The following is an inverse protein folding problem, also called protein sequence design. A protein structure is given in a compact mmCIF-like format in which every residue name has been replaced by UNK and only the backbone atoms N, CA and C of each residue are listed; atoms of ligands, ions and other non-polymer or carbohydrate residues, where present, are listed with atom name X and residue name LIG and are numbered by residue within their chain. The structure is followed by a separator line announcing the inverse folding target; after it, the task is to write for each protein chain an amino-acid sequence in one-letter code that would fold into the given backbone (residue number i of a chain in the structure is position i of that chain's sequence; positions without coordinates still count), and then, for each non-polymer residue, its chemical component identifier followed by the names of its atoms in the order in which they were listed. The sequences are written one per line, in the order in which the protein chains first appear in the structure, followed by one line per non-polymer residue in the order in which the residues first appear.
data_IF_430125796114
#
_entry.id   IF_430125796114
#
_cell.length_a   1.000
_cell.length_b   1.000
_cell.length_c   1.000
_cell.angle_alpha   90.00
_cell.angle_beta   90.00
_cell.angle_gamma   90.00
#
_symmetry.space_group_name_H-M   'P 1'
#
loop_
_entity.id
_entity.type
_entity.pdbx_description
1 polymer ?
#
# COMPACT_ATOMS: atom_id res chain seq x y z
N UNK A 1 -21.65 -1.57 -12.38
CA UNK A 1 -22.30 -1.63 -10.65
C UNK A 1 -21.57 -2.54 -9.92
N UNK A 2 -20.56 -2.50 -9.15
CA UNK A 2 -19.87 -3.47 -8.36
C UNK A 2 -20.46 -4.48 -7.77
N UNK A 3 -20.55 -5.41 -7.47
CA UNK A 3 -21.27 -6.24 -6.85
C UNK A 3 -20.28 -6.45 -5.67
N UNK A 4 -19.88 -5.66 -4.30
CA UNK A 4 -19.96 -5.90 -3.33
C UNK A 4 -20.38 -7.19 -2.24
N UNK A 5 -21.08 -8.11 -3.13
CA UNK A 5 -21.76 -8.92 -2.32
C UNK A 5 -21.05 -10.34 -1.67
N UNK A 6 -19.74 -10.18 -1.93
CA UNK A 6 -18.49 -11.46 -1.25
C UNK A 6 -17.93 -10.47 -0.07
N UNK A 7 -18.49 -9.47 0.51
CA UNK A 7 -17.92 -9.34 1.81
C UNK A 7 -18.74 -8.04 2.63
N UNK A 8 -19.70 -8.65 3.60
CA UNK A 8 -20.80 -8.35 4.29
C UNK A 8 -19.68 -6.75 5.20
N UNK A 9 -18.35 -7.21 5.98
CA UNK A 9 -18.15 -5.95 6.34
C UNK A 9 -17.79 -4.92 5.52
N UNK A 10 -16.54 -4.78 4.29
CA UNK A 10 -16.82 -3.89 3.48
C UNK A 10 -17.66 -3.12 2.93
N UNK A 11 -19.18 -3.88 3.08
CA UNK A 11 -20.31 -3.25 2.32
C UNK A 11 -20.72 -2.26 3.59
N UNK A 12 -20.78 -2.33 4.85
CA UNK A 12 -21.02 -1.76 5.77
C UNK A 12 -19.61 -0.27 5.88
N UNK A 13 -18.57 -0.78 5.64
CA UNK A 13 -17.83 -0.10 5.31
C UNK A 13 -17.79 1.13 4.66
N UNK A 14 -18.01 0.72 3.64
CA UNK A 14 -18.57 1.84 1.78
C UNK A 14 -19.79 2.14 2.73
N UNK A 15 -20.85 1.70 2.68
CA UNK A 15 -22.06 2.40 3.40
C UNK A 15 -22.07 3.45 4.20
N UNK A 16 -21.32 3.71 5.08
CA UNK A 16 -20.86 4.32 5.87
C UNK A 16 -19.99 5.80 5.69
N UNK A 17 -18.98 5.13 4.91
CA UNK A 17 -17.60 6.05 3.89
C UNK A 17 -18.79 6.83 2.94
N UNK A 18 -19.60 6.52 2.25
CA UNK A 18 -20.33 6.89 1.52
C UNK A 18 -21.78 7.52 1.56
N UNK A 19 -22.27 7.16 2.40
CA UNK A 19 -23.29 7.89 3.42
C UNK A 19 -22.84 9.70 4.00
N UNK A 20 -21.60 9.99 3.92
CA UNK A 20 -21.13 11.22 4.63
C UNK A 20 -20.32 11.93 3.25
N UNK A 21 -20.61 11.56 2.09
CA UNK A 21 -20.11 12.16 1.18
C UNK A 21 -20.94 13.31 0.37
N UNK A 22 -21.66 14.35 0.78
CA UNK A 22 -22.12 15.66 -0.27
C UNK A 22 -22.07 15.76 -1.36
N UNK A 23 -21.86 14.37 -2.52
CA UNK A 23 -20.62 14.98 -4.19
C UNK A 23 -22.04 15.89 -4.69
N UNK A 24 -21.75 16.57 -5.03
CA UNK A 24 -22.24 17.67 -6.12
C UNK A 24 -22.56 16.88 -7.33
N UNK A 25 -23.66 16.14 -7.68
CA UNK A 25 -23.24 16.04 -9.22
C UNK A 25 -23.73 16.86 -10.22
N UNK A 26 -22.41 17.06 -11.04
CA UNK A 26 -22.83 17.79 -12.29
C UNK A 26 -23.08 16.63 -13.67
N UNK A 27 -24.11 17.46 -14.64
CA UNK A 27 -24.98 16.52 -15.17
C UNK A 27 -23.81 15.69 -16.52
N UNK A 28 -22.77 15.50 -16.43
CA UNK A 28 -22.21 14.61 -17.99
C UNK A 28 -21.94 13.87 -17.69
N UNK A 29 -22.55 12.81 -17.04
CA UNK A 29 -21.80 11.60 -17.71
C UNK A 29 -23.14 10.06 -17.62
N UNK A 30 -24.25 9.98 -18.69
CA UNK A 30 -24.81 9.14 -18.96
C UNK A 30 -24.62 8.36 -20.80
N UNK A 31 -23.95 7.32 -20.77
CA UNK A 31 -23.84 6.78 -21.67
C UNK A 31 -23.31 5.12 -21.69
N UNK A 32 -23.67 4.48 -22.29
CA UNK A 32 -23.11 3.29 -22.34
C UNK A 32 -23.44 1.93 -21.05
N UNK A 33 -24.52 1.91 -21.01
CA UNK A 33 -24.63 0.40 -20.14
C UNK A 33 -25.97 -0.01 -21.34
N UNK A 34 -25.55 -0.89 -22.21
CA UNK A 34 -25.97 -1.95 -22.62
C UNK A 34 -25.38 -3.37 -23.34
N UNK A 35 -25.19 -4.18 -22.03
CA UNK A 35 -25.52 -6.14 -22.83
C UNK A 35 -25.91 -6.69 -21.52
N UNK A 36 -26.77 -7.59 -21.44
CA UNK A 36 -27.40 -8.44 -20.92
C UNK A 36 -27.00 -9.96 -21.31
N UNK A 37 -27.36 -11.10 -19.99
CA UNK A 37 -27.06 -12.44 -20.08
C UNK A 37 -25.98 -12.91 -19.43
N UNK A 38 -25.40 -14.18 -19.01
CA UNK A 38 -27.00 -15.15 -18.75
C UNK A 38 -26.22 -15.53 -17.17
N UNK A 39 -27.39 -16.15 -16.55
CA UNK A 39 -26.88 -16.48 -15.22
C UNK A 39 -26.19 -18.10 -15.44
N UNK A 40 -25.38 -18.44 -14.43
CA UNK A 40 -25.32 -19.67 -14.77
C UNK A 40 -24.98 -19.92 -12.92
N UNK A 41 -25.24 -21.04 -11.93
CA UNK A 41 -25.28 -20.97 -10.88
C UNK A 41 -24.21 -22.46 -10.62
N UNK A 42 -22.54 -22.51 -10.23
CA UNK A 42 -22.41 -23.71 -9.76
C UNK A 42 -21.61 -23.32 -8.65
N UNK A 43 -21.92 -23.92 -7.34
CA UNK A 43 -21.48 -24.00 -6.23
C UNK A 43 -20.39 -24.90 -6.43
N UNK A 44 -19.02 -24.65 -5.99
CA UNK A 44 -18.30 -25.75 -5.63
C UNK A 44 -17.30 -25.11 -4.31
N UNK A 45 -17.10 -25.83 -3.38
CA UNK A 45 -16.82 -25.54 -1.83
C UNK A 45 -15.21 -25.91 -3.25
N UNK A 46 -14.07 -25.02 -2.21
CA UNK A 46 -12.73 -25.42 -3.07
C UNK A 46 -11.50 -25.40 -1.41
N UNK A 47 -11.16 -26.03 -1.37
CA UNK A 47 -10.19 -26.60 -0.68
C UNK A 47 -8.80 -26.92 -1.43
N UNK A 48 -8.24 -25.77 -1.17
CA UNK A 48 -6.92 -25.91 -2.23
C UNK A 48 -5.44 -26.14 -0.86
N UNK A 49 -5.17 -27.15 -1.62
CA UNK A 49 -4.00 -27.26 -0.59
C UNK A 49 -3.11 -27.94 -1.30
N UNK A 50 -2.44 -26.96 -1.48
CA UNK A 50 -0.56 -26.95 -1.85
C UNK A 50 0.06 -26.63 -0.44
N UNK A 51 0.68 -27.60 0.27
CA UNK A 51 1.55 -27.48 1.37
C UNK A 51 2.73 -27.48 0.99
N UNK A 52 3.52 -26.50 1.84
CA UNK A 52 4.77 -26.22 1.71
C UNK A 52 4.95 -26.81 3.04
N UNK A 53 5.88 -27.99 3.41
CA UNK A 53 6.17 -28.66 4.68
C UNK A 53 7.02 -28.04 5.15
N UNK A 54 6.46 -27.53 6.77
CA UNK A 54 7.51 -27.14 7.30
C UNK A 54 6.82 -26.42 8.78
N UNK A 55 6.08 -27.26 10.01
CA UNK A 55 5.39 -27.04 11.42
C UNK A 55 6.28 -25.58 11.48
N UNK A 56 6.02 -24.46 11.07
CA UNK A 56 6.87 -23.09 12.01
C UNK A 56 6.67 -21.70 10.96
N UNK A 57 6.43 -20.85 11.36
CA UNK A 57 6.69 -19.40 10.73
C UNK A 57 5.41 -18.84 10.13
N UNK A 58 5.19 -17.64 11.13
CA UNK A 58 5.38 -16.22 10.75
C UNK A 58 4.79 -15.50 9.08
N UNK A 59 4.21 -14.58 8.83
CA UNK A 59 3.14 -13.41 9.43
C UNK A 59 2.39 -12.64 8.80
N UNK A 60 1.64 -11.69 9.47
CA UNK A 60 1.32 -10.57 9.05
C UNK A 60 2.60 -9.55 8.41
N UNK A 61 3.38 -10.09 7.35
CA UNK A 61 4.57 -8.89 7.13
C UNK A 61 5.56 -10.31 7.02
N UNK A 62 5.78 -11.28 5.69
CA UNK A 62 6.52 -12.73 5.37
C UNK A 62 7.67 -11.98 5.81
N UNK A 63 8.85 -12.89 5.63
CA UNK A 63 10.17 -13.00 5.97
C UNK A 63 11.10 -12.22 5.75
N UNK A 64 12.05 -12.45 6.69
CA UNK A 64 13.40 -11.74 6.63
C UNK A 64 14.08 -10.99 5.63
N UNK A 65 14.65 -9.89 5.20
CA UNK A 65 14.95 -9.44 4.01
C UNK A 65 13.91 -9.79 2.63
N UNK A 66 12.76 -9.63 2.54
CA UNK A 66 11.77 -9.68 1.70
C UNK A 66 11.01 -8.92 2.04
N UNK A 67 11.23 -7.58 0.87
CA UNK A 67 10.08 -6.17 1.14
C UNK A 67 8.89 -6.03 1.45
N UNK A 68 8.54 -5.37 2.25
CA UNK A 68 6.82 -5.90 2.78
C UNK A 68 6.63 -4.45 3.39
N UNK A 69 5.83 -3.22 2.56
CA UNK A 69 4.22 -3.42 3.97
C UNK A 69 3.11 -4.53 3.46
N UNK A 70 2.43 -4.88 3.74
CA UNK A 70 1.36 -6.11 3.95
C UNK A 70 1.08 -6.37 2.27
N UNK A 71 1.40 -7.53 1.68
CA UNK A 71 0.82 -8.66 2.29
C UNK A 71 1.85 -9.92 2.36
N UNK A 72 1.26 -10.75 2.91
CA UNK A 72 1.17 -12.80 3.38
C UNK A 72 0.70 -13.26 3.99
N UNK A 73 0.35 -13.90 4.24
CA UNK A 73 -0.66 -14.91 4.92
C UNK A 73 -1.11 -14.64 6.68
N UNK A 74 -1.58 -14.02 6.35
CA UNK A 74 -2.59 -13.70 7.75
C UNK A 74 -2.84 -14.63 8.64
N UNK A 75 -1.96 -14.91 9.59
CA UNK A 75 -1.63 -16.11 10.53
C UNK A 75 -1.99 -15.97 12.14
N UNK A 76 -2.08 -14.70 12.68
CA UNK A 76 -2.59 -14.37 13.54
C UNK A 76 -0.90 -14.02 14.73
N UNK A 77 -0.32 -13.92 14.33
CA UNK A 77 1.25 -13.22 14.80
C UNK A 77 1.76 -12.14 14.67
N UNK A 78 2.60 -11.87 15.34
CA UNK A 78 2.89 -9.74 15.27
C UNK A 78 4.27 -9.98 15.56
N UNK A 79 5.68 -10.17 15.28
CA UNK A 79 6.53 -10.66 15.64
C UNK A 79 8.18 -9.75 15.24
N UNK A 80 8.43 -8.72 15.94
CA UNK A 80 9.80 -8.09 15.60
C UNK A 80 11.01 -8.66 16.17
N UNK A 81 11.25 -9.24 17.23
CA UNK A 81 11.88 -9.96 17.57
C UNK A 81 13.54 -9.86 16.66
N UNK A 82 13.41 -10.88 15.98
CA UNK A 82 14.51 -10.96 14.90
C UNK A 82 13.97 -9.71 13.61
N UNK A 83 13.63 -8.85 13.38
CA UNK A 83 13.28 -8.38 12.68
C UNK A 83 14.17 -6.83 12.37
N UNK A 84 14.43 -6.44 11.13
CA UNK A 84 16.07 -5.45 11.09
C UNK A 84 14.66 -4.87 9.62
N UNK A 85 14.28 -3.33 9.59
CA UNK A 85 13.98 -2.79 8.07
C UNK A 85 15.28 -2.75 7.07
N UNK A 86 14.38 -3.38 6.40
CA UNK A 86 15.45 -3.45 4.89
C UNK A 86 14.98 -2.84 3.57
N UNK A 87 16.00 -1.95 3.38
CA UNK A 87 15.47 -1.16 2.39
C UNK A 87 14.80 -1.87 0.45
N UNK A 88 13.94 -1.24 0.01
CA UNK A 88 13.43 -1.61 -1.26
C UNK A 88 13.45 -0.62 -2.31
N UNK A 89 13.12 -1.48 -3.61
CA UNK A 89 12.83 -0.17 -4.58
C UNK A 89 11.68 0.19 -4.27
N UNK A 90 10.94 0.10 -3.39
CA UNK A 90 9.38 0.56 -2.85
C UNK A 90 9.29 1.45 -1.48
N UNK A 91 10.26 2.43 -1.21
CA UNK A 91 11.10 2.74 0.24
C UNK A 91 9.41 3.24 1.19
N UNK A 92 8.38 3.85 0.46
CA UNK A 92 7.00 4.31 1.30
C UNK A 92 6.87 2.89 1.92
N UNK A 93 6.75 2.29 1.45
CA UNK A 93 6.15 0.40 2.03
C UNK A 93 7.49 -0.10 2.44
N UNK A 94 8.42 0.30 3.15
CA UNK A 94 9.59 -0.23 3.98
C UNK A 94 9.03 -0.33 6.03
N UNK A 95 8.57 -0.74 5.94
CA UNK A 95 8.06 -0.41 7.70
C UNK A 95 8.17 -1.91 8.65
N UNK A 96 8.61 -1.91 9.68
CA UNK A 96 8.63 -2.79 11.17
C UNK A 96 7.05 -2.48 11.77
N UNK A 97 6.36 -1.22 11.85
CA UNK A 97 5.22 -1.11 12.65
C UNK A 97 4.07 -0.68 11.85
N UNK A 98 3.14 -1.11 11.55
CA UNK A 98 2.16 -1.19 10.44
C UNK A 98 1.10 -0.01 11.30
N UNK A 99 1.37 1.66 11.80
CA UNK A 99 0.74 2.29 12.26
C UNK A 99 -1.25 2.08 12.45
N UNK A 100 -1.67 1.77 11.18
CA UNK A 100 -3.01 1.39 10.92
C UNK A 100 -3.47 -0.47 10.99
N UNK A 101 -2.66 -0.86 11.96
CA UNK A 101 -3.22 -2.50 11.71
C UNK A 101 -3.83 -2.30 13.40
N UNK A 102 -4.02 -1.14 14.00
CA UNK A 102 -4.25 -1.57 15.44
C UNK A 102 -5.96 -1.02 15.23
N UNK A 103 -5.95 0.17 13.98
CA UNK A 103 -7.35 0.44 13.95
C UNK A 103 -8.57 -0.69 13.44
N UNK A 104 -7.80 -1.36 12.30
CA UNK A 104 -8.16 -2.83 11.75
C UNK A 104 -8.55 -3.97 12.80
N UNK A 105 -7.75 -4.27 13.52
CA UNK A 105 -8.03 -4.87 14.61
C UNK A 105 -9.27 -5.12 15.73
N UNK A 106 -8.55 -3.50 16.08
CA UNK A 106 -10.13 -2.83 17.18
C UNK A 106 -11.41 -3.06 16.12
N UNK A 107 -11.13 -2.94 15.16
CA UNK A 107 -12.67 -3.13 14.32
C UNK A 107 -13.09 -4.37 14.34
N UNK A 108 -12.23 -5.62 13.85
CA UNK A 108 -12.38 -6.83 14.08
C UNK A 108 -12.67 -7.41 15.20
N UNK A 109 -12.32 -7.16 16.49
CA UNK A 109 -12.28 -7.27 17.45
C UNK A 109 -13.83 -6.61 18.36
N UNK A 110 -15.08 -6.00 17.32
CA UNK A 110 -16.19 -5.49 18.11
C UNK A 110 -15.73 -4.54 18.53
N UNK A 111 -14.48 -3.44 18.26
CA UNK A 111 -14.34 -2.48 19.22
C UNK A 111 -13.71 -2.75 20.43
N UNK A 112 -13.24 -3.98 21.08
CA UNK A 112 -12.34 -4.30 22.39
C UNK A 112 -11.15 -3.23 22.36
N UNK A 113 -10.76 -2.53 23.41
CA UNK A 113 -10.52 -1.66 23.52
C UNK A 113 -8.95 -2.29 24.60
N UNK A 114 -9.30 -3.32 25.16
CA UNK A 114 -8.74 -3.35 26.72
C UNK A 114 -7.82 -4.53 25.63
N UNK A 115 -8.24 -5.62 24.79
CA UNK A 115 -7.33 -6.51 23.76
C UNK A 115 -6.40 -5.64 23.03
N UNK A 116 -7.05 -4.44 22.48
CA UNK A 116 -5.55 -3.56 21.85
C UNK A 116 -4.80 -3.07 22.97
N UNK A 117 -5.17 -2.54 23.96
CA UNK A 117 -4.29 -2.01 25.16
C UNK A 117 -3.45 -2.84 25.13
N UNK A 118 -3.88 -4.21 25.39
CA UNK A 118 -3.15 -5.77 26.07
C UNK A 118 -2.01 -6.15 24.78
N UNK A 119 -2.43 -6.24 23.64
CA UNK A 119 -2.00 -6.56 22.41
C UNK A 119 -0.85 -5.27 21.92
N UNK A 120 -0.69 -4.42 22.33
CA UNK A 120 -0.12 -3.08 21.96
C UNK A 120 1.38 -3.11 22.84
N UNK A 121 0.71 -3.03 24.22
CA UNK A 121 1.42 -3.52 25.05
C UNK A 121 2.75 -4.87 25.38
N UNK A 122 2.13 -6.07 24.58
CA UNK A 122 2.99 -6.84 24.21
C UNK A 122 4.35 -6.30 22.76
N UNK A 123 3.73 -5.56 22.26
CA UNK A 123 4.01 -5.35 21.10
C UNK A 123 5.74 -4.73 21.59
N UNK A 124 5.33 -3.66 22.70
CA UNK A 124 6.04 -2.21 22.87
C UNK A 124 7.17 -3.39 23.64
N UNK A 125 6.78 -3.90 24.90
CA UNK A 125 7.30 -4.78 25.81
C UNK A 125 7.78 -6.19 24.85
N UNK A 126 7.55 -6.78 24.58
CA UNK A 126 8.27 -7.96 24.20
C UNK A 126 8.39 -8.52 22.80
N UNK A 127 8.30 -7.44 21.48
CA UNK A 127 8.37 -7.29 20.45
C UNK A 127 7.79 -8.26 19.86
N UNK A 128 6.32 -8.51 20.55
CA UNK A 128 5.61 -9.77 19.55
C UNK A 128 4.46 -10.02 20.38
N UNK A 129 3.22 -10.21 19.58
CA UNK A 129 2.21 -10.88 20.19
C UNK A 129 1.32 -11.43 19.19
N UNK A 130 0.20 -11.98 19.67
CA UNK A 130 -0.35 -13.51 19.29
C UNK A 130 -2.10 -13.46 19.05
N UNK A 131 -2.89 -12.75 18.27
CA UNK A 131 -4.59 -12.76 18.50
C UNK A 131 -4.88 -14.40 18.25
N UNK A 132 -6.43 -14.08 18.56
CA UNK A 132 -6.91 -15.70 18.96
C UNK A 132 -7.63 -16.04 17.09
N UNK A 133 -7.73 -17.19 17.38
CA UNK A 133 -7.96 -18.17 15.96
C UNK A 133 -9.14 -17.47 15.27
N UNK A 134 -10.45 -17.49 16.12
CA UNK A 134 -11.29 -16.42 15.39
C UNK A 134 -11.41 -14.87 15.22
N UNK A 135 -10.29 -14.48 15.50
CA UNK A 135 -10.16 -12.79 15.24
C UNK A 135 -8.71 -13.33 13.90
N UNK A 136 -8.14 -14.02 13.31
CA UNK A 136 -7.60 -14.92 12.43
C UNK A 136 -8.51 -15.38 11.11
N UNK A 137 -9.71 -15.62 11.50
CA UNK A 137 -10.63 -16.54 10.40
C UNK A 137 -11.90 -15.01 10.04
N UNK A 138 -12.03 -13.96 11.20
CA UNK A 138 -12.48 -12.80 10.67
C UNK A 138 -12.00 -12.30 9.43
N UNK A 139 -10.72 -11.76 10.13
CA UNK A 139 -9.47 -11.21 9.12
C UNK A 139 -9.01 -11.44 7.94
N UNK A 140 -9.47 -13.26 7.80
CA UNK A 140 -9.26 -14.11 6.44
C UNK A 140 -11.06 -13.96 5.45
N UNK A 141 -11.64 -13.33 6.18
CA UNK A 141 -13.06 -13.70 5.59
C UNK A 141 -12.85 -11.96 4.12
N UNK A 142 -12.24 -11.06 4.86
CA UNK A 142 -12.18 -10.03 4.28
C UNK A 142 -11.02 -9.53 3.43
N UNK A 143 -9.91 -10.20 3.52
CA UNK A 143 -8.50 -9.88 3.22
C UNK A 143 -7.78 -11.11 2.74
N UNK A 144 -7.04 -11.27 1.61
CA UNK A 144 -6.22 -12.51 1.29
C UNK A 144 -4.96 -11.56 0.93
N UNK A 145 -3.85 -12.33 0.84
CA UNK A 145 -2.04 -11.51 1.41
C UNK A 145 -0.91 -12.72 0.82
N UNK A 146 -0.43 -11.71 0.09
CA UNK A 146 1.15 -12.55 -0.81
C UNK A 146 2.20 -11.42 -0.58
N UNK A 147 3.09 -11.55 -1.02
CA UNK A 147 4.39 -10.61 -1.36
C UNK A 147 5.35 -10.58 -2.27
N UNK A 148 6.04 -9.99 -2.80
CA UNK A 148 6.42 -9.49 -3.57
C UNK A 148 8.18 -9.18 -3.82
N UNK A 149 8.86 -10.13 -4.40
CA UNK A 149 10.93 -9.89 -4.11
C UNK A 149 11.00 -8.81 -5.02
N UNK A 150 12.28 -8.41 -4.93
CA UNK A 150 12.99 -6.80 -5.42
C UNK A 150 13.09 -7.66 -6.93
N UNK A 151 13.36 -8.49 -7.36
CA UNK A 151 13.51 -9.34 -8.45
C UNK A 151 12.08 -9.97 -9.18
N UNK A 152 10.96 -9.84 -8.52
CA UNK A 152 9.56 -9.77 -9.31
C UNK A 152 9.37 -8.36 -9.59
N UNK A 153 9.28 -7.48 -8.64
CA UNK A 153 8.97 -6.08 -9.00
C UNK A 153 10.02 -5.47 -10.22
N UNK A 154 11.24 -5.85 -10.17
CA UNK A 154 11.53 -5.33 -11.99
C UNK A 154 11.51 -6.06 -12.82
N UNK A 155 11.06 -7.22 -12.68
CA UNK A 155 10.33 -7.60 -13.86
C UNK A 155 8.87 -7.74 -14.28
N UNK A 156 8.17 -7.15 -13.61
CA UNK A 156 6.68 -7.20 -13.37
C UNK A 156 6.72 -5.20 -14.07
N UNK A 157 7.63 -4.36 -13.59
CA UNK A 157 7.69 -3.40 -14.67
C UNK A 157 8.00 -3.56 -15.88
N UNK A 158 9.35 -4.75 -16.03
CA UNK A 158 9.53 -4.25 -17.43
C UNK A 158 8.72 -5.36 -18.70
N UNK A 159 7.98 -6.23 -18.05
CA UNK A 159 7.25 -7.20 -18.58
C UNK A 159 5.62 -6.13 -18.86
N UNK A 160 5.39 -4.95 -17.79
CA UNK A 160 4.43 -4.43 -18.22
C UNK A 160 4.11 -3.52 -19.06
N UNK A 161 5.84 -3.01 -19.43
CA UNK A 161 6.19 -1.82 -20.30
C UNK A 161 6.68 -2.56 -21.64
N UNK A 162 7.05 -3.51 -21.38
CA UNK A 162 6.71 -4.14 -22.94
C UNK A 162 5.88 -4.67 -23.74
N UNK A 163 4.50 -4.71 -23.05
CA UNK A 163 3.41 -5.45 -23.35
C UNK A 163 2.42 -4.40 -23.66
N UNK A 164 2.04 -3.22 -22.78
CA UNK A 164 1.69 -2.17 -22.96
C UNK A 164 1.65 -0.55 -23.12
N UNK A 165 3.22 -0.44 -22.80
CA UNK A 165 4.08 0.89 -23.11
C UNK A 165 3.85 1.25 -21.44
N UNK A 166 3.25 0.70 -20.79
CA UNK A 166 2.85 1.50 -19.72
C UNK A 166 3.99 1.48 -18.43
N UNK A 167 4.33 2.21 -17.69
CA UNK A 167 5.54 2.03 -16.94
C UNK A 167 4.79 2.15 -15.88
N UNK A 168 5.17 1.41 -14.79
CA UNK A 168 4.84 1.10 -13.86
C UNK A 168 6.02 1.62 -12.34
N UNK A 169 5.10 2.51 -11.16
CA UNK A 169 6.01 2.79 -10.52
C UNK A 169 6.74 1.07 -9.32
N UNK A 170 7.49 1.14 -8.50
CA UNK A 170 7.66 0.18 -7.83
C UNK A 170 6.37 -0.30 -6.33
N UNK A 171 5.67 0.68 -6.19
CA UNK A 171 4.50 0.11 -5.09
C UNK A 171 3.55 -0.43 -6.19
N UNK A 172 3.36 0.36 -7.21
CA UNK A 172 2.19 -0.24 -7.91
C UNK A 172 2.82 -1.63 -8.61
N UNK A 173 4.15 -1.91 -8.95
CA UNK A 173 4.28 -3.23 -9.35
C UNK A 173 4.13 -4.29 -8.53
N UNK A 174 4.21 -4.18 -7.17
CA UNK A 174 4.18 -4.80 -5.89
C UNK A 174 3.04 -5.06 -6.05
N UNK A 175 1.87 -4.60 -5.68
CA UNK A 175 0.58 -5.10 -6.34
C UNK A 175 -0.12 -5.18 -7.10
N UNK A 176 0.74 -5.38 -8.23
CA UNK A 176 0.40 -5.65 -9.50
C UNK A 176 1.05 -7.57 -9.39
N UNK A 177 1.70 -7.84 -9.01
CA UNK A 177 2.35 -9.20 -8.67
C UNK A 177 1.49 -10.22 -7.46
N UNK A 178 1.21 -9.29 -7.16
CA UNK A 178 0.17 -10.22 -5.89
C UNK A 178 -1.25 -10.43 -6.67
N UNK A 179 -1.70 -9.29 -7.58
CA UNK A 179 -2.89 -9.65 -8.26
C UNK A 179 -3.22 -10.39 -9.37
N UNK A 180 -1.54 -10.60 -10.08
CA UNK A 180 -1.41 -11.26 -11.39
C UNK A 180 -1.56 -12.81 -10.61
N UNK A 181 -1.08 -13.22 -9.27
CA UNK A 181 -1.28 -14.69 -8.80
C UNK A 181 -2.31 -14.80 -8.29
N UNK A 182 -3.72 -13.80 -7.73
CA UNK A 182 -4.39 -14.35 -6.82
C UNK A 182 -5.97 -14.05 -7.91
N UNK A 183 -5.72 -13.46 -9.11
CA UNK A 183 -6.31 -13.32 -9.80
C UNK A 183 -7.55 -15.00 -11.09
N UNK A 184 -8.75 -15.03 -10.30
CA UNK A 184 -9.22 -16.48 -10.84
C UNK A 184 -10.06 -15.77 -12.35
N UNK A 185 -9.45 -14.40 -12.55
CA UNK A 185 -10.14 -14.32 -14.08
C UNK A 185 -11.87 -13.86 -13.78
N UNK A 186 -12.42 -14.34 -13.22
CA UNK A 186 -14.17 -14.11 -12.74
C UNK A 186 -14.12 -12.61 -12.30
N UNK A 187 -13.42 -12.07 -11.85
CA UNK A 187 -13.43 -11.02 -11.02
C UNK A 187 -12.72 -10.12 -11.53
N UNK A 188 -12.96 -8.34 -12.04
CA UNK A 188 -12.25 -7.31 -12.63
C UNK A 188 -11.20 -6.97 -10.92
N UNK A 189 -9.99 -7.07 -11.28
CA UNK A 189 -8.68 -6.13 -10.09
C UNK A 189 -8.66 -4.76 -10.82
N UNK A 190 -8.88 -3.94 -9.45
CA UNK A 190 -8.78 -2.60 -10.20
C UNK A 190 -7.06 -2.90 -8.66
N UNK A 191 -6.00 -2.19 -9.32
CA UNK A 191 -4.69 -1.65 -8.66
C UNK A 191 -4.70 -0.26 -8.47
N UNK A 192 -4.30 0.30 -7.42
CA UNK A 192 -4.09 1.43 -7.11
C UNK A 192 -2.81 2.04 -7.18
N UNK A 193 -2.68 2.87 -8.20
CA UNK A 193 -1.16 3.37 -8.65
C UNK A 193 -1.08 4.26 -7.54
N UNK A 194 -0.31 4.13 -7.09
CA UNK A 194 0.03 4.75 -5.32
C UNK A 194 1.56 5.97 -6.38
N UNK A 195 1.94 6.23 -6.92
CA UNK A 195 2.76 7.06 -7.02
C UNK A 195 3.21 6.84 -8.54
N UNK A 196 3.32 8.16 -9.29
CA UNK A 196 4.14 8.42 -10.47
C UNK A 196 5.54 7.47 -10.65
N UNK A 197 5.81 6.90 -11.35
CA UNK A 197 7.40 6.47 -11.68
C UNK A 197 8.22 6.92 -11.70
N UNK A 198 8.02 8.03 -12.36
CA UNK A 198 9.76 8.89 -12.19
C UNK A 198 9.90 9.30 -10.74
N UNK A 199 9.28 9.39 -9.77
CA UNK A 199 9.69 9.20 -8.32
C UNK A 199 10.57 8.54 -7.86
N UNK A 200 10.84 7.39 -8.23
CA UNK A 200 11.58 6.42 -8.55
C UNK A 200 12.40 5.52 -9.12
N UNK A 201 13.01 7.04 -9.79
CA UNK A 201 13.42 6.66 -11.61
C UNK A 201 14.75 5.62 -11.30
N UNK A 202 15.27 5.67 -10.27
CA UNK A 202 16.44 4.95 -10.61
C UNK A 202 16.06 3.12 -10.40
N UNK A 203 15.29 2.56 -9.63
CA UNK A 203 14.42 1.52 -9.51
C UNK A 203 13.82 1.26 -11.30
N UNK A 204 12.60 2.06 -11.96
CA UNK A 204 12.71 1.60 -13.05
C UNK A 204 13.78 2.07 -13.96
N UNK A 205 14.85 2.96 -14.14
CA UNK A 205 16.29 2.75 -15.21
C UNK A 205 16.43 1.17 -14.82
N UNK A 206 16.58 0.80 -14.06
CA UNK A 206 17.39 -0.51 -13.69
C UNK A 206 16.29 -2.01 -14.34
N UNK A 207 14.95 -1.57 -14.14
CA UNK A 207 14.06 -2.84 -14.62
C UNK A 207 13.58 -2.58 -15.87
N UNK A 208 13.72 -1.56 -16.86
CA UNK A 208 13.66 -1.04 -18.08
C UNK A 208 15.28 -1.23 -18.66
N UNK A 209 16.28 -1.48 -17.92
CA UNK A 209 17.61 -1.76 -18.77
C UNK A 209 18.73 -0.56 -19.10
N UNK A 210 17.64 0.43 -18.75
CA UNK A 210 18.89 1.89 -19.36
C UNK A 210 20.16 1.87 -18.60
N UNK A 211 20.77 1.66 -19.39
CA UNK A 211 22.70 1.60 -19.65
C UNK A 211 23.26 2.99 -18.86
N UNK A 212 22.74 3.98 -19.20
CA UNK A 212 22.93 5.72 -18.75
C UNK A 212 22.36 5.90 -17.09
N UNK A 213 23.08 5.75 -16.38
CA UNK A 213 22.35 5.84 -15.07
C UNK A 213 23.33 7.13 -14.38
N UNK A 214 23.55 8.22 -15.21
CA UNK A 214 23.51 9.56 -14.88
C UNK A 214 22.99 9.81 -13.37
N UNK A 215 23.86 10.03 -12.56
CA UNK A 215 23.36 10.01 -11.18
C UNK A 215 22.25 11.65 -10.73
N UNK A 216 22.54 12.10 -11.52
CA UNK A 216 21.82 13.33 -11.12
C UNK A 216 20.02 12.99 -11.32
N UNK A 217 18.99 13.42 -10.53
CA UNK A 217 17.16 13.07 -10.31
C UNK A 217 17.05 14.12 -11.89
N UNK A 218 17.23 15.18 -12.00
CA UNK A 218 16.75 15.89 -13.20
C UNK A 218 17.64 14.95 -15.13
N UNK A 219 18.71 14.63 -14.44
CA UNK A 219 19.04 13.48 -15.94
C UNK A 219 18.17 12.07 -15.81
N UNK A 220 18.16 11.77 -15.20
CA UNK A 220 17.42 10.42 -15.32
C UNK A 220 15.92 10.74 -15.16
N UNK A 221 15.10 11.89 -14.73
CA UNK A 221 13.93 12.18 -15.30
C UNK A 221 13.94 12.86 -16.70
N UNK A 222 14.99 13.53 -17.56
CA UNK A 222 15.07 13.79 -18.96
C UNK A 222 15.07 12.49 -19.51
N UNK A 223 16.00 11.12 -19.00
CA UNK A 223 15.92 10.34 -20.14
C UNK A 223 14.62 9.12 -19.72
N UNK A 224 13.79 9.77 -18.84
CA UNK A 224 13.03 8.66 -18.91
C UNK A 224 11.13 9.08 -19.35
N UNK A 225 11.58 10.50 -19.75
CA UNK A 225 10.78 11.02 -20.52
C UNK A 225 10.85 10.68 -22.22
N UNK A 226 12.14 9.82 -22.49
CA UNK A 226 11.54 9.60 -23.67
C UNK A 226 11.30 8.19 -24.26
N UNK A 227 11.07 7.51 -22.85
CA UNK A 227 10.36 6.22 -22.95
C UNK A 227 8.91 6.21 -22.60
N UNK A 228 8.44 7.51 -22.19
CA UNK A 228 7.07 7.27 -21.98
C UNK A 228 6.93 9.13 -21.47
N UNK A 229 6.09 9.86 -22.35
CA UNK A 229 5.78 11.03 -21.98
C UNK A 229 5.39 11.49 -20.58
N UNK A 230 6.48 12.38 -19.75
CA UNK A 230 6.12 12.95 -18.25
C UNK A 230 4.78 13.80 -18.14
N UNK A 231 4.24 14.22 -17.27
CA UNK A 231 3.23 15.07 -16.95
C UNK A 231 4.06 16.34 -17.21
N UNK A 232 3.49 17.30 -17.68
CA UNK A 232 3.69 18.73 -17.70
C UNK A 232 4.64 19.19 -16.16
N UNK A 233 5.73 19.26 -16.10
CA UNK A 233 6.63 19.61 -14.72
C UNK A 233 5.58 20.56 -14.30
N UNK A 234 5.90 20.58 -12.58
CA UNK A 234 5.05 21.78 -12.12
C UNK A 234 6.10 23.53 -12.47
N UNK A 235 6.18 24.64 -13.46
CA UNK A 235 6.77 25.47 -13.60
C UNK A 235 6.77 26.44 -12.26
N UNK A 236 6.14 26.47 -11.53
CA UNK A 236 6.65 27.24 -10.09
C UNK A 236 7.61 26.50 -9.40
N UNK A 237 7.60 25.25 -9.56
CA UNK A 237 8.43 24.46 -8.53
C UNK A 237 9.93 23.99 -9.79
N UNK A 238 9.63 24.28 -10.54
CA UNK A 238 11.09 24.17 -11.47
C UNK A 238 11.75 25.59 -11.48
N UNK A 239 11.15 26.76 -11.53
CA UNK A 239 11.48 27.43 -10.62
C UNK A 239 12.39 27.97 -9.66
N UNK A 240 11.60 27.25 -8.52
CA UNK A 240 11.98 27.56 -7.36
C UNK A 240 13.20 26.20 -7.31
N UNK A 241 13.30 25.05 -8.39
CA UNK A 241 14.82 24.69 -7.40
C UNK A 241 15.61 24.87 -8.61
N UNK A 242 15.40 25.62 -8.96
CA UNK A 242 16.68 26.32 -10.06
C UNK A 242 16.97 27.74 -9.05
N UNK A 243 15.95 28.80 -8.60
CA UNK A 243 16.46 29.44 -7.17
C UNK A 243 16.69 28.88 -6.17
N UNK A 244 17.10 27.55 -6.37
CA UNK A 244 18.45 27.36 -4.81
C UNK A 244 19.50 27.83 -5.20
N UNK A 245 19.66 29.19 -4.96
CA UNK A 245 20.77 29.58 -4.19
C UNK A 245 20.74 28.72 -3.12
N UNK A 246 21.77 28.59 -2.39
CA UNK A 246 22.24 27.74 -0.95
C UNK A 246 21.77 28.88 0.01
N UNK A 247 20.27 28.60 0.32
CA UNK A 247 19.58 29.08 1.60
C UNK A 247 20.06 28.77 2.62
N UNK A 248 20.99 29.43 3.34
CA UNK A 248 21.69 29.31 4.60
C UNK A 248 20.24 29.04 5.78
N UNK A 249 19.88 27.68 5.32
CA UNK A 249 18.59 27.43 6.69
C UNK A 249 19.73 26.97 7.68
N UNK A 250 19.86 28.19 9.30
CA UNK A 250 19.98 27.68 10.70
C UNK A 250 19.24 26.42 11.06
N UNK A 251 19.72 25.43 11.10
CA UNK A 251 19.34 24.16 11.53
C UNK A 251 19.00 24.33 13.34
N UNK A 252 18.25 25.19 13.89
CA UNK A 252 17.95 25.26 15.08
C UNK A 252 17.51 23.83 15.52
N UNK A 253 17.94 24.06 16.85
CA UNK A 253 17.71 22.81 17.95
C UNK A 253 16.38 22.63 18.07
N UNK A 254 15.57 21.89 17.88
CA UNK A 254 13.87 21.28 17.86
C UNK A 254 13.60 21.61 19.57
N UNK A 255 13.12 22.95 20.04
CA UNK A 255 12.62 23.25 21.45
C UNK A 255 11.01 22.54 21.24
N UNK A 256 10.88 21.32 22.04
CA UNK A 256 9.98 20.56 22.19
C UNK A 256 9.24 21.42 22.45
N UNK A 257 9.40 22.20 23.95
CA UNK A 257 8.69 22.93 24.81
C UNK A 257 7.39 23.87 23.39
N UNK A 258 8.11 24.91 22.90
CA UNK A 258 7.86 25.74 21.91
C UNK A 258 6.94 25.02 21.07
N UNK A 259 7.10 23.44 20.47
CA UNK A 259 6.53 23.17 19.64
C UNK A 259 5.25 22.77 20.44
N UNK A 260 5.39 21.90 21.42
CA UNK A 260 4.10 22.15 22.40
C UNK A 260 3.31 22.86 22.78
N UNK A 261 3.82 24.05 23.28
CA UNK A 261 2.90 25.35 23.78
C UNK A 261 1.93 26.22 22.21
N UNK A 262 2.67 25.59 20.67
CA UNK A 262 1.93 25.96 20.04
C UNK A 262 1.20 24.76 19.49
N UNK A 263 1.08 24.13 19.69
CA UNK A 263 0.08 22.37 19.63
C UNK A 263 -0.95 22.81 20.33
N UNK A 264 -0.68 22.87 22.03
CA UNK A 264 -1.69 23.20 22.72
C UNK A 264 -2.60 24.71 22.62
N UNK A 265 -2.35 25.40 22.12
CA UNK A 265 -2.86 26.87 21.92
C UNK A 265 -3.99 26.75 20.01
N UNK A 266 -2.84 25.74 18.82
CA UNK A 266 -3.96 25.46 18.25
C UNK A 266 -5.20 24.77 18.49
N UNK A 267 -4.73 23.88 19.57
CA UNK A 267 -5.95 22.75 19.88
C UNK A 267 -6.99 23.95 20.51
N UNK A 268 -6.86 24.63 21.50
CA UNK A 268 -7.62 25.33 22.21
C UNK A 268 -8.22 26.32 21.06
N UNK A 269 -7.62 27.46 20.28
CA UNK A 269 -8.40 27.89 19.29
C UNK A 269 -9.39 26.98 18.23
N UNK A 270 -9.21 26.07 18.56
CA UNK A 270 -9.73 24.96 16.98
C UNK A 270 -10.97 24.20 17.45
N UNK A 271 -10.94 23.93 18.98
CA UNK A 271 -11.62 22.74 19.66
C UNK A 271 -12.65 23.50 20.79
N UNK A 272 -12.30 24.43 21.94
CA UNK A 272 -12.50 25.14 23.17
C UNK A 272 -13.33 26.40 22.31
#
# INVERSE_FOLDING_TARGET
MLHFNRCPHLKQIAQKCFSSIHVRTDKHVQLFLSRTFALAEFRKSWRSTHSLVGDKNIILMGPPGAGKTTVGRIIGHYDLRERKLTRTFSPAIDILKASNLERHLHLMADKDGELMTKLYNQLEEQRHFQIEKMLVEKLQQDFVADWCSEGECLSTIRSTYNTSGYILDPHTAVAKVVADRMQDKTCPVIVSSTAHYSKFAPAVMQALKIKEINHTSSSQLYLLSSYNALPPPHEALLERTKQQEKMEYHVCAADVNVLKSHVEKLIQNQFI
#
